data_IF_320450315661
#
_entry.id   IF_320450315661
#
_cell.length_a   1.000
_cell.length_b   1.000
_cell.length_c   1.000
_cell.angle_alpha   90.00
_cell.angle_beta   90.00
_cell.angle_gamma   90.00
#
_symmetry.space_group_name_H-M   'P 1'
#
loop_
_entity.id
_entity.type
_entity.pdbx_description
1 polymer ?
#
# COMPACT_ATOMS: atom_id res chain seq x y z
N UNK A 1 9.28 48.00 17.71
CA UNK A 1 8.23 47.62 16.51
C UNK A 1 7.83 46.28 16.25
N UNK A 2 8.93 45.05 16.55
CA UNK A 2 8.40 44.21 16.38
C UNK A 2 6.57 43.42 16.41
N UNK A 3 6.29 43.64 17.40
CA UNK A 3 4.87 42.64 17.63
C UNK A 3 3.99 43.38 16.96
N UNK A 4 4.13 44.40 15.67
CA UNK A 4 3.63 45.01 14.53
C UNK A 4 3.36 43.80 13.14
N UNK A 5 4.97 43.96 13.29
CA UNK A 5 5.08 42.91 12.17
C UNK A 5 4.82 41.49 11.89
N UNK A 6 4.87 40.85 13.12
CA UNK A 6 4.63 39.53 13.52
C UNK A 6 3.25 39.07 13.24
N UNK A 7 2.25 40.07 13.75
CA UNK A 7 0.91 40.47 13.49
C UNK A 7 0.51 40.41 12.05
N UNK A 8 0.92 40.58 11.79
CA UNK A 8 0.38 41.37 9.85
C UNK A 8 1.41 39.90 9.15
N UNK A 9 2.24 39.23 9.50
CA UNK A 9 2.83 38.22 9.16
C UNK A 9 1.64 36.78 9.28
N UNK A 10 1.12 36.97 10.39
CA UNK A 10 -0.12 35.84 10.97
C UNK A 10 -1.20 35.91 10.13
N UNK A 11 -1.36 37.09 9.89
CA UNK A 11 -2.86 37.54 9.82
C UNK A 11 -3.30 37.94 8.24
N UNK A 12 -1.96 37.53 7.68
CA UNK A 12 -1.70 37.20 6.02
C UNK A 12 -1.97 35.86 5.63
N UNK A 13 -3.13 35.66 5.46
CA UNK A 13 -4.18 33.86 4.91
C UNK A 13 -3.41 33.46 3.96
N UNK A 14 -2.40 33.36 2.90
CA UNK A 14 -1.38 33.75 1.89
C UNK A 14 -0.03 32.90 2.45
N UNK A 15 0.26 34.16 3.67
CA UNK A 15 1.44 33.77 4.28
C UNK A 15 1.52 32.67 5.30
N UNK A 16 0.42 32.46 6.12
CA UNK A 16 -0.02 31.29 7.01
C UNK A 16 -0.24 30.23 6.73
N UNK A 17 -0.38 29.66 5.53
CA UNK A 17 -0.32 28.55 5.06
C UNK A 17 0.52 28.20 4.38
N UNK A 18 1.50 29.81 3.79
CA UNK A 18 3.00 29.18 3.33
C UNK A 18 3.77 28.51 4.57
N UNK A 19 3.94 29.10 5.71
CA UNK A 19 4.11 29.17 7.40
C UNK A 19 4.06 27.56 7.57
N UNK A 20 3.03 27.14 7.43
CA UNK A 20 2.23 25.65 7.70
C UNK A 20 2.49 25.44 6.97
N UNK A 21 2.81 25.23 5.02
CA UNK A 21 3.62 24.06 4.64
C UNK A 21 4.97 23.91 5.20
N UNK A 22 5.65 25.02 5.83
CA UNK A 22 6.95 24.49 5.86
C UNK A 22 7.39 23.52 7.00
N UNK A 23 6.44 22.69 8.20
CA UNK A 23 7.37 22.18 8.66
C UNK A 23 7.34 20.40 8.51
N UNK A 24 7.27 20.13 7.49
CA UNK A 24 7.42 18.80 6.73
C UNK A 24 7.14 18.71 5.11
N UNK A 25 7.27 19.57 4.39
CA UNK A 25 6.58 20.18 3.57
C UNK A 25 5.40 19.57 2.40
N UNK A 26 4.35 18.93 3.36
CA UNK A 26 3.17 18.57 2.93
C UNK A 26 1.60 19.37 3.15
N UNK A 27 0.79 18.63 2.42
CA UNK A 27 -0.33 19.93 2.50
C UNK A 27 -1.05 19.45 4.07
N UNK A 28 -1.95 20.55 4.41
CA UNK A 28 -2.32 20.91 5.45
C UNK A 28 -3.13 19.34 6.04
N UNK A 29 -4.10 18.76 5.07
CA UNK A 29 -4.78 17.46 5.30
C UNK A 29 -3.41 16.07 5.72
N UNK A 30 -2.89 16.27 4.95
CA UNK A 30 -1.62 14.97 5.14
C UNK A 30 -0.86 15.62 6.07
N UNK A 31 -0.36 16.33 6.53
CA UNK A 31 0.13 16.55 7.65
C UNK A 31 -0.53 16.41 8.76
N UNK A 32 -1.90 16.64 9.32
CA UNK A 32 -3.25 15.71 10.04
C UNK A 32 -3.15 14.59 9.89
N UNK A 33 -3.18 13.66 8.77
CA UNK A 33 -2.89 12.22 8.92
C UNK A 33 -1.66 11.80 9.82
N UNK A 34 -0.16 12.46 9.06
CA UNK A 34 0.86 12.32 9.54
C UNK A 34 1.03 11.98 10.95
N UNK A 35 0.40 13.43 11.80
CA UNK A 35 0.08 13.73 13.51
C UNK A 35 -0.46 12.95 14.10
N UNK A 36 -1.77 12.67 13.56
CA UNK A 36 -2.58 11.07 14.24
C UNK A 36 -1.64 10.07 14.34
N UNK A 37 -0.92 9.48 13.17
CA UNK A 37 -0.41 8.20 12.65
C UNK A 37 0.98 8.22 13.64
N UNK A 38 1.94 9.50 14.07
CA UNK A 38 2.96 9.60 14.84
C UNK A 38 2.55 9.57 16.28
N UNK A 39 1.40 10.13 16.84
CA UNK A 39 0.75 9.85 18.01
C UNK A 39 0.45 8.51 18.12
N UNK A 40 -0.65 7.59 17.23
CA UNK A 40 -0.82 6.38 17.76
C UNK A 40 0.58 5.31 17.17
N UNK A 41 1.79 5.61 16.63
CA UNK A 41 3.15 4.86 17.31
C UNK A 41 3.52 5.07 18.68
N UNK A 42 3.34 6.25 18.83
CA UNK A 42 4.09 6.95 20.46
C UNK A 42 3.53 6.17 21.70
N UNK A 43 2.01 6.36 21.32
CA UNK A 43 0.89 5.31 22.36
C UNK A 43 0.77 4.14 22.00
N UNK A 44 1.72 3.26 21.12
CA UNK A 44 1.80 2.20 21.26
C UNK A 44 2.26 0.65 22.16
N UNK A 45 1.84 -0.27 22.57
CA UNK A 45 2.56 -0.85 23.83
C UNK A 45 3.89 -1.15 23.00
N UNK A 46 4.20 -1.04 21.92
CA UNK A 46 5.44 -1.94 21.40
C UNK A 46 6.12 -0.11 21.11
N UNK A 47 5.94 0.67 21.67
CA UNK A 47 6.53 1.66 21.25
C UNK A 47 8.14 1.53 21.05
N UNK A 48 8.61 1.42 21.78
CA UNK A 48 10.07 1.23 22.26
C UNK A 48 10.66 0.46 20.75
N UNK A 49 9.96 -0.58 19.82
CA UNK A 49 10.63 -1.11 18.92
C UNK A 49 9.71 -0.09 17.31
N UNK A 50 8.57 0.60 17.55
CA UNK A 50 7.99 1.23 16.81
C UNK A 50 8.92 2.74 17.03
N UNK A 51 9.86 3.05 17.58
CA UNK A 51 10.68 4.63 17.91
C UNK A 51 11.59 4.62 16.73
N UNK A 52 11.52 3.33 16.40
CA UNK A 52 12.78 3.12 15.13
C UNK A 52 12.27 4.12 13.62
N UNK A 53 11.00 3.62 13.77
CA UNK A 53 10.31 4.34 12.64
C UNK A 53 9.79 5.84 12.46
N UNK A 54 10.31 6.84 14.08
CA UNK A 54 10.22 8.02 14.21
C UNK A 54 11.53 8.35 13.85
N UNK A 55 12.74 7.25 14.11
CA UNK A 55 13.94 8.10 14.09
C UNK A 55 14.29 8.77 12.75
N UNK A 56 14.04 8.48 11.79
CA UNK A 56 14.35 9.06 10.27
C UNK A 56 12.96 9.52 9.79
N UNK A 57 13.08 10.74 9.29
CA UNK A 57 11.91 10.89 7.92
C UNK A 57 11.42 10.26 6.86
N UNK A 58 12.87 9.31 6.39
CA UNK A 58 12.12 8.78 5.03
C UNK A 58 11.76 7.61 5.37
N UNK A 59 12.32 7.20 6.78
CA UNK A 59 11.58 5.48 7.53
C UNK A 59 9.94 5.75 7.37
N UNK A 60 9.73 7.08 8.44
CA UNK A 60 8.45 7.50 8.94
C UNK A 60 7.56 7.62 7.26
N UNK A 61 7.81 8.39 6.26
CA UNK A 61 7.79 8.04 5.19
C UNK A 61 7.04 7.17 4.28
N UNK A 62 8.16 6.01 4.80
CA UNK A 62 7.43 4.71 3.77
C UNK A 62 6.68 4.18 4.84
N UNK A 63 7.05 4.20 5.83
CA UNK A 63 5.80 3.71 7.10
C UNK A 63 4.87 4.04 6.73
N UNK A 64 4.20 6.09 6.60
CA UNK A 64 3.15 6.34 6.14
C UNK A 64 2.23 5.76 4.98
N UNK A 65 3.14 5.66 3.64
CA UNK A 65 2.84 5.50 2.73
C UNK A 65 2.30 3.71 2.89
N UNK A 66 3.00 2.68 3.48
CA UNK A 66 2.76 1.75 3.27
C UNK A 66 1.23 1.82 4.38
N UNK A 67 1.27 2.88 5.32
CA UNK A 67 -0.16 2.56 6.23
C UNK A 67 -1.15 2.92 5.36
N UNK A 68 -1.09 3.98 4.49
CA UNK A 68 -2.29 4.26 3.98
C UNK A 68 -2.64 3.86 2.95
N UNK A 69 -1.68 2.95 2.28
CA UNK A 69 -2.44 1.68 1.57
C UNK A 69 -2.86 0.61 1.96
N UNK A 70 -2.62 0.21 3.35
CA UNK A 70 -3.30 -0.94 4.20
C UNK A 70 -4.32 -0.28 4.59
N UNK A 71 -5.00 0.78 4.59
CA UNK A 71 -6.08 1.45 5.04
C UNK A 71 -6.90 1.90 3.60
N UNK A 72 -6.44 1.39 2.51
CA UNK A 72 -7.68 1.82 1.65
C UNK A 72 -7.34 3.51 1.29
N UNK A 73 -6.59 4.38 1.63
CA UNK A 73 -6.32 5.64 1.20
C UNK A 73 -4.94 6.09 0.14
N UNK A 74 -6.01 5.89 -0.80
CA UNK A 74 -5.18 6.24 -1.94
C UNK A 74 -5.14 7.94 -2.40
N UNK A 75 -6.16 8.66 -2.33
CA UNK A 75 -6.30 10.20 -2.33
C UNK A 75 -4.52 10.66 -1.54
N UNK A 76 -4.77 10.18 0.11
CA UNK A 76 -3.06 10.73 0.63
C UNK A 76 -2.34 10.06 0.03
N UNK A 77 -2.07 8.90 -0.12
CA UNK A 77 -0.89 7.86 -0.87
C UNK A 77 -0.23 8.47 -1.90
N UNK A 78 -1.16 8.85 -2.84
CA UNK A 78 -0.65 9.23 -4.08
C UNK A 78 -0.40 10.66 -4.19
N UNK A 79 -1.06 11.33 -3.30
CA UNK A 79 -0.90 13.14 -2.83
C UNK A 79 0.22 13.07 -2.14
N UNK A 80 1.23 11.85 -1.16
CA UNK A 80 2.05 11.77 -0.83
C UNK A 80 3.41 11.55 -1.91
N UNK A 81 3.57 11.09 -2.86
CA UNK A 81 4.05 10.64 -3.98
C UNK A 81 4.47 12.02 -5.25
N UNK A 82 2.90 12.71 -4.52
CA UNK A 82 3.37 13.73 -5.72
C UNK A 82 3.92 14.71 -5.29
N UNK A 83 4.09 14.87 -3.96
CA UNK A 83 4.38 16.11 -3.20
C UNK A 83 6.18 15.27 -2.64
N UNK A 84 6.04 14.35 -2.48
CA UNK A 84 7.97 13.64 -2.36
C UNK A 84 8.04 12.00 -3.28
N UNK A 85 8.44 12.27 -4.61
CA UNK A 85 8.77 10.89 -4.98
C UNK A 85 9.35 10.31 -4.64
N UNK A 86 11.04 10.82 -4.03
CA UNK A 86 12.34 10.42 -3.42
C UNK A 86 12.09 10.69 -1.13
N UNK A 87 13.48 9.69 -0.92
CA UNK A 87 13.20 9.62 -0.06
C UNK A 87 12.77 8.76 0.95
N UNK A 88 12.39 7.26 0.71
CA UNK A 88 11.74 6.57 0.91
C UNK A 88 13.06 5.06 1.58
N UNK A 89 12.68 4.73 2.96
CA UNK A 89 13.38 3.70 3.36
C UNK A 89 12.44 2.71 4.10
N UNK A 90 12.99 1.31 3.47
CA UNK A 90 11.85 0.42 4.29
C UNK A 90 11.88 0.43 5.39
N UNK A 91 10.90 0.19 6.91
CA UNK A 91 10.60 0.24 7.91
C UNK A 91 11.45 -0.87 9.00
N UNK A 92 12.54 -1.01 9.60
CA UNK A 92 13.09 -1.70 9.83
C UNK A 92 12.52 -2.89 10.78
N UNK A 93 11.01 -2.72 11.50
CA UNK A 93 9.87 -3.28 11.80
C UNK A 93 8.99 -4.11 11.19
N UNK A 94 9.20 -5.09 10.97
CA UNK A 94 8.26 -6.33 10.25
C UNK A 94 6.92 -5.83 11.01
N UNK A 95 6.28 -5.84 10.37
CA UNK A 95 4.50 -5.77 11.08
C UNK A 95 3.68 -5.56 9.64
N UNK A 96 2.34 -5.76 9.61
CA UNK A 96 1.07 -6.20 8.80
C UNK A 96 1.42 -5.82 7.47
N UNK A 97 1.93 -3.84 7.62
CA UNK A 97 1.96 -3.36 6.09
C UNK A 97 3.34 -3.62 5.41
N UNK A 98 4.45 -4.65 5.38
CA UNK A 98 5.25 -5.43 4.61
C UNK A 98 4.51 -5.85 3.71
N UNK A 99 4.03 -6.24 3.82
CA UNK A 99 2.94 -6.95 2.74
C UNK A 99 2.41 -5.97 1.43
N UNK A 100 3.05 -4.76 1.45
CA UNK A 100 2.20 -3.15 0.77
C UNK A 100 2.01 -3.41 -1.16
N UNK A 101 2.81 -4.76 -0.83
CA UNK A 101 2.60 -5.36 -2.83
C UNK A 101 1.00 -5.58 -2.99
N UNK A 102 0.71 -7.12 -1.82
CA UNK A 102 -0.16 -7.37 -1.87
C UNK A 102 -1.55 -6.40 -1.80
N UNK A 103 -1.32 -5.44 -0.78
CA UNK A 103 -2.27 -4.14 -0.84
C UNK A 103 -2.46 -3.67 -1.91
N UNK A 104 -1.50 -3.37 -2.55
CA UNK A 104 -1.22 -2.53 -3.93
C UNK A 104 -1.85 -3.37 -4.69
N UNK A 105 -1.97 -4.51 -5.01
CA UNK A 105 -2.89 -5.53 -6.06
C UNK A 105 -4.48 -5.05 -5.86
N UNK A 106 -4.92 -5.30 -4.35
CA UNK A 106 -6.09 -4.89 -4.57
C UNK A 106 -6.70 -3.79 -4.64
N UNK A 107 -5.77 -2.78 -4.61
CA UNK A 107 -6.30 -1.30 -4.85
C UNK A 107 -5.99 -1.11 -6.46
N UNK A 108 -5.34 -2.20 -7.11
CA UNK A 108 -5.76 -2.57 -8.82
C UNK A 108 -4.88 -1.25 -9.63
N UNK A 109 -3.76 -0.59 -8.21
CA UNK A 109 -2.75 0.61 -8.87
C UNK A 109 -1.63 0.04 -9.27
N UNK A 110 -0.91 -0.11 -10.43
CA UNK A 110 0.14 -0.66 -10.82
C UNK A 110 0.89 0.35 -10.93
N UNK A 111 1.26 1.65 -10.62
CA UNK A 111 1.88 2.80 -10.25
C UNK A 111 2.34 2.48 -9.31
N UNK A 112 2.06 2.14 -7.92
CA UNK A 112 2.32 1.86 -6.76
C UNK A 112 2.92 0.63 -6.67
N UNK A 113 2.56 -0.48 -7.04
CA UNK A 113 3.00 -1.66 -7.83
C UNK A 113 4.72 -1.60 -7.74
N UNK A 114 4.61 -1.02 -8.85
CA UNK A 114 5.71 -0.28 -9.79
C UNK A 114 6.67 0.06 -8.83
N UNK A 115 6.55 1.30 -8.19
CA UNK A 115 7.06 2.29 -7.12
C UNK A 115 7.49 1.27 -5.88
N UNK A 116 6.77 0.52 -5.29
CA UNK A 116 6.88 -0.40 -4.38
C UNK A 116 7.89 -1.59 -4.58
N UNK A 117 7.98 -1.86 -5.77
CA UNK A 117 8.90 -3.02 -6.30
C UNK A 117 10.64 -2.15 -6.63
N UNK A 118 10.68 -0.87 -7.25
CA UNK A 118 11.47 -0.31 -7.79
C UNK A 118 12.36 0.32 -6.35
N UNK A 119 11.41 0.43 -5.64
CA UNK A 119 12.41 1.28 -4.66
C UNK A 119 12.79 0.04 -3.39
N UNK A 120 12.04 -0.88 -3.81
CA UNK A 120 12.28 -2.19 -2.69
C UNK A 120 11.90 -2.03 -1.57
N UNK A 121 10.55 -1.21 -1.21
CA UNK A 121 9.89 -0.52 -0.30
C UNK A 121 8.82 -1.65 0.79
N UNK A 122 8.51 -2.72 -0.05
CA UNK A 122 7.56 -3.99 0.43
C UNK A 122 7.90 -5.43 -0.17
N UNK A 123 7.27 -6.32 0.63
CA UNK A 123 7.32 -7.15 -0.22
C UNK A 123 6.01 -7.67 -0.50
N UNK A 124 5.72 -9.20 -1.44
CA UNK A 124 4.87 -9.65 -1.43
C UNK A 124 4.64 -10.71 -1.65
N UNK A 125 3.72 -11.73 -1.48
CA UNK A 125 3.32 -13.23 -1.43
C UNK A 125 2.50 -13.66 -3.17
N UNK A 126 2.28 -14.45 -2.77
CA UNK A 126 1.21 -15.19 -4.17
C UNK A 126 -0.10 -14.65 -3.98
N UNK A 127 -0.21 -13.83 -2.50
CA UNK A 127 -1.54 -13.27 -2.90
C UNK A 127 -1.39 -12.01 -3.80
N UNK A 128 -0.76 -11.33 -4.00
CA UNK A 128 -0.38 -10.15 -5.11
C UNK A 128 -1.19 -10.54 -6.48
N UNK A 129 -0.31 -11.56 -6.81
CA UNK A 129 -1.09 -12.16 -8.29
C UNK A 129 -1.98 -12.89 -7.82
N UNK A 130 -2.59 -13.66 -7.49
CA UNK A 130 -4.19 -14.09 -7.09
C UNK A 130 -5.16 -13.06 -6.77
N UNK A 131 -4.78 -12.17 -5.89
CA UNK A 131 -5.96 -10.73 -5.87
C UNK A 131 -5.86 -10.24 -7.48
N UNK A 132 -4.45 -9.62 -8.31
CA UNK A 132 -4.68 -9.55 -9.35
C UNK A 132 -5.68 -10.27 -10.38
N UNK A 133 -5.53 -11.36 -10.78
CA UNK A 133 -5.68 -12.73 -11.16
C UNK A 133 -7.52 -12.58 -10.90
N UNK A 134 -7.91 -13.02 -9.47
CA UNK A 134 -9.33 -12.30 -9.20
C UNK A 134 -9.67 -10.80 -9.48
N UNK A 135 -9.11 -10.07 -10.13
CA UNK A 135 -9.88 -8.97 -10.37
C UNK A 135 -9.86 -8.46 -11.79
N UNK A 136 -9.02 -9.77 -12.69
CA UNK A 136 -9.13 -9.92 -13.86
C UNK A 136 -7.73 -8.37 -14.36
N UNK A 137 -7.33 -8.33 -13.25
CA UNK A 137 -6.06 -6.98 -13.70
C UNK A 137 -4.57 -7.94 -14.87
N UNK A 138 -4.84 -8.20 -15.90
CA UNK A 138 -4.02 -8.56 -16.67
C UNK A 138 -2.24 -7.48 -16.94
N UNK A 139 -2.61 -6.84 -16.67
CA UNK A 139 -1.21 -5.76 -16.15
C UNK A 139 -0.65 -5.77 -15.79
N UNK A 140 -1.23 -5.98 -14.35
CA UNK A 140 -0.63 -6.52 -12.66
C UNK A 140 -0.27 -8.11 -12.91
N UNK A 141 -0.82 -8.92 -13.43
CA UNK A 141 -0.22 -10.16 -13.37
C UNK A 141 0.78 -10.31 -14.38
N UNK A 142 0.82 -9.61 -15.66
CA UNK A 142 2.03 -10.19 -16.54
C UNK A 142 3.43 -8.91 -15.61
N UNK A 143 3.04 -7.95 -14.76
CA UNK A 143 4.02 -7.29 -13.88
C UNK A 143 4.68 -7.91 -12.98
N UNK A 144 3.49 -8.32 -12.34
CA UNK A 144 3.96 -8.88 -10.77
C UNK A 144 5.17 -10.64 -11.28
N UNK A 145 4.39 -11.44 -12.32
CA UNK A 145 5.09 -12.81 -13.12
C UNK A 145 6.71 -12.06 -13.34
N UNK A 146 6.62 -11.15 -14.32
CA UNK A 146 8.07 -10.76 -14.78
C UNK A 146 8.82 -10.32 -14.25
N UNK A 147 8.17 -9.55 -12.73
CA UNK A 147 9.64 -8.94 -11.73
C UNK A 147 9.99 -9.92 -10.64
N UNK A 148 8.90 -10.44 -10.33
CA UNK A 148 8.88 -11.39 -9.15
C UNK A 148 8.67 -12.54 -9.19
N UNK A 149 9.23 -13.47 -7.95
CA UNK A 149 9.18 -15.07 -7.94
C UNK A 149 8.94 -15.71 -7.62
N UNK A 150 7.69 -15.40 -6.65
CA UNK A 150 6.30 -15.65 -5.14
C UNK A 150 5.77 -16.67 -6.41
N UNK A 151 4.87 -16.17 -7.62
CA UNK A 151 4.32 -16.74 -8.60
C UNK A 151 2.73 -16.45 -7.98
N UNK A 152 1.83 -17.47 -8.47
CA UNK A 152 0.40 -17.47 -8.00
C UNK A 152 -0.14 -18.44 -7.45
N UNK A 153 -1.34 -18.74 -6.67
CA UNK A 153 -1.70 -19.82 -6.48
C UNK A 153 -2.81 -20.43 -6.73
N UNK A 154 -3.23 -22.07 -6.71
CA UNK A 154 -4.60 -22.38 -7.08
C UNK A 154 -5.54 -21.58 -6.99
N UNK A 155 -5.95 -20.51 -6.23
CA UNK A 155 -6.59 -19.63 -6.02
C UNK A 155 -6.74 -18.26 -7.39
N UNK A 156 -5.76 -18.22 -7.67
CA UNK A 156 -5.84 -17.37 -8.81
C UNK A 156 -6.31 -17.65 -10.06
N UNK A 157 -6.02 -19.21 -10.32
CA UNK A 157 -6.49 -19.63 -11.73
C UNK A 157 -8.72 -19.95 -11.24
N UNK A 158 -9.19 -20.26 -10.11
CA UNK A 158 -10.32 -20.76 -9.88
C UNK A 158 -11.26 -19.36 -9.91
N UNK A 159 -10.43 -17.97 -9.14
CA UNK A 159 -11.08 -16.78 -9.60
C UNK A 159 -10.97 -16.23 -10.53
N UNK A 160 -10.08 -16.72 -11.37
CA UNK A 160 -9.91 -16.07 -12.53
C UNK A 160 -10.82 -16.44 -13.62
N UNK A 161 -11.18 -18.10 -13.78
CA UNK A 161 -11.84 -19.04 -13.98
C UNK A 161 -13.93 -18.49 -13.37
N UNK A 162 -13.78 -18.41 -12.44
CA UNK A 162 -15.21 -18.37 -12.06
C UNK A 162 -15.61 -16.67 -12.31
N UNK A 163 -14.76 -15.93 -12.60
CA UNK A 163 -15.25 -14.40 -13.05
C UNK A 163 -15.01 -13.93 -14.69
N UNK A 164 -14.80 -15.30 -15.63
CA UNK A 164 -14.61 -15.15 -16.74
C UNK A 164 -13.97 -14.29 -17.61
N UNK A 165 -12.28 -14.21 -16.20
CA UNK A 165 -11.42 -13.41 -16.71
C UNK A 165 -9.90 -14.17 -18.11
N UNK A 166 -10.63 -14.39 -19.25
CA UNK A 166 -10.08 -15.30 -20.54
C UNK A 166 -8.67 -14.51 -20.54
N UNK A 167 -8.37 -13.31 -20.78
CA UNK A 167 -6.85 -13.14 -20.98
C UNK A 167 -6.07 -13.30 -19.56
N UNK A 168 -6.80 -13.27 -18.62
CA UNK A 168 -5.82 -13.59 -17.44
C UNK A 168 -5.69 -15.54 -17.09
N UNK A 169 -6.90 -16.35 -17.78
CA UNK A 169 -6.58 -17.38 -17.53
C UNK A 169 -5.69 -17.99 -19.07
N UNK A 170 -5.75 -17.59 -19.57
CA UNK A 170 -4.74 -17.53 -20.99
C UNK A 170 -3.48 -17.82 -20.93
N UNK A 171 -3.02 -16.02 -19.98
CA UNK A 171 -1.47 -15.78 -19.52
C UNK A 171 -1.08 -17.33 -18.46
N UNK A 172 -2.18 -17.22 -17.61
CA UNK A 172 -1.85 -18.29 -16.55
C UNK A 172 -1.53 -19.70 -16.82
N UNK A 173 -2.52 -20.07 -17.99
CA UNK A 173 -2.09 -21.26 -18.58
C UNK A 173 -0.95 -21.35 -19.29
N UNK A 174 -0.88 -20.42 -19.83
CA UNK A 174 0.95 -20.51 -20.61
C UNK A 174 1.99 -20.08 -20.02
N UNK A 175 2.05 -18.97 -19.12
CA UNK A 175 3.15 -19.05 -18.35
C UNK A 175 3.21 -19.25 -16.63
N UNK A 176 1.96 -19.82 -16.19
CA UNK A 176 2.10 -19.97 -14.91
C UNK A 176 1.39 -21.77 -14.72
N UNK A 177 1.05 -22.87 -15.34
CA UNK A 177 0.89 -24.06 -15.26
C UNK A 177 1.44 -24.50 -14.21
N UNK A 178 2.58 -24.62 -13.74
CA UNK A 178 2.91 -25.15 -12.46
C UNK A 178 2.36 -24.83 -11.15
N UNK A 179 2.04 -23.48 -10.98
CA UNK A 179 1.44 -22.95 -9.57
C UNK A 179 -0.17 -23.47 -9.36
N UNK A 180 -0.79 -24.07 -10.62
CA UNK A 180 -1.70 -24.36 -10.32
C UNK A 180 -1.84 -25.55 -8.91
N UNK A 181 -1.17 -25.96 -8.65
CA UNK A 181 -1.31 -27.14 -7.45
C UNK A 181 -0.99 -26.12 -6.12
N UNK A 182 -0.39 -24.86 -6.38
CA UNK A 182 0.38 -24.48 -5.61
C UNK A 182 -0.79 -24.03 -4.19
N UNK A 183 -0.37 -23.96 -3.25
CA UNK A 183 -1.18 -23.27 -2.09
C UNK A 183 -1.31 -22.50 -1.95
N UNK A 184 -2.30 -21.96 -1.57
CA UNK A 184 -2.30 -20.31 -1.06
C UNK A 184 -1.62 -19.92 0.05
N UNK A 185 -1.41 -18.67 0.15
CA UNK A 185 -0.59 -17.70 1.56
C UNK A 185 -1.33 -17.75 2.55
N UNK A 186 -0.57 -18.15 3.95
CA UNK A 186 -1.24 -18.65 5.20
C UNK A 186 -1.68 -17.37 5.53
N UNK A 187 -1.94 -16.23 5.03
CA UNK A 187 -2.01 -15.03 5.34
C UNK A 187 -3.57 -14.97 6.30
N UNK A 188 -4.11 -15.04 7.48
CA UNK A 188 -5.31 -14.88 8.42
C UNK A 188 -6.08 -13.78 7.74
N UNK A 189 -5.56 -12.31 7.55
CA UNK A 189 -6.60 -11.29 6.39
C UNK A 189 -7.25 -11.67 5.31
N UNK A 190 -6.75 -13.24 4.57
CA UNK A 190 -7.34 -12.73 2.70
C UNK A 190 -8.32 -14.44 3.49
N UNK A 191 -8.16 -15.58 4.21
CA UNK A 191 -9.06 -16.02 4.64
C UNK A 191 -10.59 -15.69 4.71
N UNK A 192 -10.72 -14.40 5.07
CA UNK A 192 -11.94 -13.52 5.60
C UNK A 192 -13.05 -13.09 3.96
N UNK A 193 -11.83 -13.14 3.04
CA UNK A 193 -12.44 -12.59 1.87
C UNK A 193 -13.05 -14.05 1.04
N UNK A 194 -12.20 -15.54 1.50
CA UNK A 194 -12.67 -16.77 1.39
C UNK A 194 -14.47 -17.09 1.48
N UNK A 195 -14.30 -16.58 2.76
CA UNK A 195 -15.65 -16.20 3.57
C UNK A 195 -17.01 -15.16 2.30
N UNK A 196 -16.49 -14.42 1.48
CA UNK A 196 -17.46 -13.59 0.68
C UNK A 196 -18.06 -14.86 -0.34
N UNK A 197 -17.05 -15.28 -0.83
CA UNK A 197 -16.81 -16.45 -1.73
C UNK A 197 -17.83 -17.89 -1.57
N UNK A 198 -17.94 -18.10 0.32
CA UNK A 198 -18.71 -19.12 0.87
C UNK A 198 -20.41 -18.57 0.65
N UNK A 199 -20.57 -17.37 0.90
CA UNK A 199 -21.65 -16.87 0.94
C UNK A 199 -22.66 -16.47 -0.25
N UNK A 200 -21.93 -16.57 -1.65
CA UNK A 200 -22.11 -16.54 -2.76
C UNK A 200 -22.54 -17.83 -3.43
N UNK A 201 -22.37 -18.63 -2.96
CA UNK A 201 -22.85 -20.25 -3.33
C UNK A 201 -24.56 -20.29 -2.51
N UNK A 202 -25.26 -19.71 -2.48
CA UNK A 202 -26.34 -19.76 -1.02
C UNK A 202 -27.55 -18.93 -1.98
N UNK A 203 -27.18 -18.56 -2.86
CA UNK A 203 -28.06 -17.91 -3.57
C UNK A 203 -28.82 -18.29 -5.39
N UNK A 204 -29.52 -19.54 -5.39
CA UNK A 204 -29.82 -20.24 -6.25
C UNK A 204 -30.56 -19.12 -7.11
#
# INVERSE_FOLDING_TARGET
MNGVVAFNVLTNDSLTTLILSYQYGVTHDLSRVCRRQRRSLKLSPFAQQKALILSQPDIFRCYMLLKLIEKNDLHHAKELLRQRPNGYLAPPVEASYIYGINNAAHLRDIEIIKFLHENQLAKATKDAMDIAASNGDIEIVQYLHANRKEGCSLIGFILAERYNYTAVIEYLNEHCSRDRNASPSVDPKLLAMNAVAKNMCHIQ
#
